data_IF_592936028668
#
_entry.id   IF_592936028668
#
_cell.length_a   1.000
_cell.length_b   1.000
_cell.length_c   1.000
_cell.angle_alpha   90.00
_cell.angle_beta   90.00
_cell.angle_gamma   90.00
#
_symmetry.space_group_name_H-M   'P 1'
#
loop_
_entity.id
_entity.type
_entity.pdbx_description
1 polymer ?
#
# COMPACT_ATOMS: atom_id res chain seq x y z
N UNK A 1 -7.68 -12.31 24.75
CA UNK A 1 -7.94 -10.68 24.62
C UNK A 1 -8.54 -9.70 23.43
N UNK A 2 -9.38 -9.06 23.55
CA UNK A 2 -9.89 -8.52 22.34
C UNK A 2 -9.71 -7.19 22.20
N UNK A 3 -10.17 -6.82 20.94
CA UNK A 3 -9.43 -5.41 21.28
C UNK A 3 -10.25 -4.69 22.13
N UNK A 4 -9.32 -3.57 22.94
CA UNK A 4 -9.76 -3.14 24.11
C UNK A 4 -10.89 -1.82 22.88
N UNK A 5 -11.93 -1.90 24.57
CA UNK A 5 -12.81 -1.15 23.65
C UNK A 5 -12.39 0.70 23.23
N UNK A 6 -11.03 0.64 24.35
CA UNK A 6 -10.50 2.11 24.24
C UNK A 6 -9.91 1.59 22.98
N UNK A 7 -9.52 1.01 22.15
CA UNK A 7 -8.69 1.51 20.89
C UNK A 7 -9.84 2.08 19.78
N UNK A 8 -10.98 1.57 20.04
CA UNK A 8 -12.58 1.96 19.30
C UNK A 8 -12.74 3.07 19.45
N UNK A 9 -12.58 3.71 20.29
CA UNK A 9 -13.33 5.21 21.02
C UNK A 9 -12.44 5.83 20.61
N UNK A 10 -10.80 5.55 21.04
CA UNK A 10 -9.82 6.23 20.65
C UNK A 10 -10.11 6.73 18.72
N UNK A 11 -10.39 6.34 18.03
CA UNK A 11 -10.35 6.37 16.63
C UNK A 11 -11.21 7.22 16.69
N UNK A 12 -12.60 7.00 16.66
CA UNK A 12 -14.06 7.54 16.90
C UNK A 12 -13.95 9.19 17.32
N UNK A 13 -12.89 9.52 18.25
CA UNK A 13 -12.34 10.47 18.78
C UNK A 13 -11.68 11.08 17.64
N UNK A 14 -10.69 10.44 17.48
CA UNK A 14 -9.62 11.23 16.72
C UNK A 14 -10.66 11.44 15.05
N UNK A 15 -11.22 10.49 14.50
CA UNK A 15 -12.10 11.08 13.55
C UNK A 15 -13.05 12.65 13.49
N UNK A 16 -13.29 12.72 14.86
CA UNK A 16 -14.16 14.15 14.80
C UNK A 16 -13.14 14.91 14.84
N UNK A 17 -11.95 15.26 14.99
CA UNK A 17 -10.94 16.26 14.83
C UNK A 17 -10.48 16.04 13.54
N UNK A 18 -11.11 15.24 12.71
CA UNK A 18 -10.37 15.34 11.00
C UNK A 18 -11.01 16.24 10.19
N UNK A 19 -12.70 16.89 10.60
CA UNK A 19 -13.49 17.98 9.59
C UNK A 19 -12.27 19.45 10.20
N UNK A 20 -12.07 19.37 11.18
CA UNK A 20 -11.19 20.71 11.63
C UNK A 20 -10.05 21.14 11.27
N UNK A 21 -9.47 20.03 10.44
CA UNK A 21 -8.04 20.44 9.87
C UNK A 21 -8.10 20.48 8.29
N UNK A 22 -7.20 21.41 7.71
CA UNK A 22 -6.95 22.44 6.81
C UNK A 22 -5.65 21.37 6.05
N UNK A 23 -5.85 21.55 4.84
CA UNK A 23 -4.90 21.13 3.79
C UNK A 23 -4.02 22.37 3.46
N UNK A 24 -2.53 22.17 3.98
CA UNK A 24 -1.61 22.95 3.34
C UNK A 24 -1.15 22.83 1.96
N UNK A 25 -1.17 23.14 0.80
CA UNK A 25 -0.97 22.62 -0.49
C UNK A 25 0.69 22.96 -1.21
N UNK A 26 1.34 23.85 0.08
CA UNK A 26 2.88 23.98 0.03
C UNK A 26 3.36 24.03 0.74
N UNK A 27 5.02 23.42 0.94
CA UNK A 27 6.05 23.92 1.98
C UNK A 27 6.61 25.23 1.90
N UNK A 28 6.56 25.37 3.41
CA UNK A 28 7.32 26.50 3.58
C UNK A 28 8.87 26.56 3.49
N UNK A 29 9.67 27.66 2.53
CA UNK A 29 10.96 27.57 2.20
C UNK A 29 11.14 28.93 2.85
N UNK A 30 12.35 29.20 2.70
CA UNK A 30 13.33 30.30 3.21
C UNK A 30 13.09 31.46 2.10
N UNK A 31 12.84 30.90 0.88
CA UNK A 31 13.25 31.41 -0.28
C UNK A 31 11.14 32.39 -0.54
N UNK A 32 10.57 31.55 0.24
CA UNK A 32 8.74 31.92 -0.31
C UNK A 32 8.33 31.27 0.86
N UNK A 33 7.97 32.13 2.14
CA UNK A 33 7.39 32.22 3.00
C UNK A 33 5.54 31.74 2.69
N UNK A 34 5.27 31.68 3.51
CA UNK A 34 3.33 31.26 3.52
C UNK A 34 2.82 32.68 4.13
N UNK A 35 1.86 32.55 3.34
CA UNK A 35 1.09 33.64 3.66
C UNK A 35 -0.22 32.83 4.85
N UNK A 36 -1.02 33.85 5.79
CA UNK A 36 -1.10 33.27 6.89
C UNK A 36 -2.21 32.68 6.02
N UNK A 37 -2.94 32.93 5.27
CA UNK A 37 -3.97 32.29 4.52
C UNK A 37 -4.29 30.81 4.46
N UNK A 38 -2.44 30.89 3.85
CA UNK A 38 -2.32 29.54 3.34
C UNK A 38 -1.57 28.51 4.09
N UNK A 39 -1.15 29.16 5.17
CA UNK A 39 -1.11 28.18 6.68
C UNK A 39 -2.49 27.13 7.22
N UNK A 40 -2.09 25.53 7.05
CA UNK A 40 -2.50 24.61 7.46
C UNK A 40 -1.95 23.48 8.04
N UNK A 41 -2.60 22.65 8.84
CA UNK A 41 -2.50 21.90 9.21
C UNK A 41 -2.24 20.54 8.80
N UNK A 42 -1.86 19.83 7.70
CA UNK A 42 -1.56 19.02 7.16
C UNK A 42 -1.15 19.38 5.43
N UNK A 43 -0.13 18.31 5.49
CA UNK A 43 0.55 18.11 3.84
C UNK A 43 0.51 16.65 3.67
N UNK A 44 0.29 17.06 2.28
CA UNK A 44 -0.07 15.70 1.75
C UNK A 44 1.44 15.27 0.48
N UNK A 45 2.15 14.35 0.98
CA UNK A 45 3.20 13.85 -0.24
C UNK A 45 2.80 12.79 -1.07
N UNK A 46 2.33 13.63 -2.26
CA UNK A 46 1.43 12.30 -3.12
C UNK A 46 2.37 11.51 -3.93
N UNK A 47 3.59 12.03 -4.32
CA UNK A 47 4.56 11.10 -4.55
C UNK A 47 4.94 9.67 -3.71
N UNK A 48 4.86 10.25 -2.51
CA UNK A 48 5.25 9.21 -1.41
C UNK A 48 4.10 8.22 -1.40
N UNK A 49 2.98 8.84 -1.20
CA UNK A 49 1.63 8.78 -0.50
C UNK A 49 1.78 8.66 0.94
N UNK A 50 2.37 10.08 1.55
CA UNK A 50 2.61 9.94 3.07
C UNK A 50 1.83 11.46 3.15
N UNK A 51 1.12 11.46 4.67
CA UNK A 51 0.47 12.82 4.90
C UNK A 51 1.27 13.60 6.67
N UNK A 52 1.75 14.51 6.62
CA UNK A 52 2.13 14.70 7.89
C UNK A 52 1.78 15.85 8.72
N UNK A 53 1.71 16.28 9.59
CA UNK A 53 0.97 17.35 10.15
C UNK A 53 2.44 18.80 10.13
N UNK A 54 1.84 19.95 10.24
CA UNK A 54 2.24 21.10 10.35
C UNK A 54 2.27 20.89 11.62
N UNK A 55 3.67 22.40 12.19
CA UNK A 55 3.63 22.68 13.38
C UNK A 55 2.35 22.95 13.90
N UNK A 56 1.43 24.10 13.54
CA UNK A 56 0.24 24.56 13.59
C UNK A 56 -0.81 23.12 13.91
N UNK A 57 -0.77 22.40 13.09
CA UNK A 57 -1.70 20.91 13.03
C UNK A 57 -1.10 20.36 14.11
N UNK A 58 -0.13 20.13 14.74
CA UNK A 58 0.08 19.41 15.83
C UNK A 58 -0.32 19.61 16.91
N UNK A 59 -0.55 21.84 16.80
CA UNK A 59 -0.34 22.44 18.49
C UNK A 59 -2.12 22.33 18.51
N UNK A 60 -2.70 22.31 16.88
CA UNK A 60 -4.59 22.43 17.23
C UNK A 60 -5.02 20.47 17.58
N UNK A 61 -4.17 19.61 16.97
CA UNK A 61 -4.86 18.26 17.25
C UNK A 61 -4.31 17.98 19.27
N UNK A 62 -2.96 17.98 19.32
CA UNK A 62 -2.65 18.45 20.55
C UNK A 62 -4.21 19.04 21.64
N UNK A 63 -4.30 20.04 21.33
CA UNK A 63 -5.50 21.19 21.97
C UNK A 63 -6.39 19.98 21.98
N UNK A 64 -6.91 19.69 20.92
CA UNK A 64 -8.37 18.87 20.36
C UNK A 64 -8.33 17.72 21.59
N UNK A 65 -7.13 17.12 21.59
CA UNK A 65 -7.09 15.66 22.29
C UNK A 65 -7.28 15.97 23.95
N UNK A 66 -6.56 16.81 24.13
CA UNK A 66 -6.76 17.41 25.34
C UNK A 66 -8.06 17.89 26.11
N UNK A 67 -8.86 18.35 25.69
CA UNK A 67 -10.16 18.64 25.33
C UNK A 67 -10.87 17.71 25.49
N UNK A 68 -10.39 16.85 24.99
CA UNK A 68 -11.06 15.08 25.07
C UNK A 68 -10.92 14.19 25.98
N UNK A 69 -9.89 14.82 27.06
CA UNK A 69 -9.29 14.01 28.11
C UNK A 69 -8.23 12.64 27.56
N UNK A 70 -8.07 12.76 26.80
CA UNK A 70 -7.43 11.70 26.02
C UNK A 70 -5.80 12.07 25.80
N UNK A 71 -5.45 13.10 26.11
CA UNK A 71 -3.90 13.34 26.51
C UNK A 71 -3.81 14.31 27.61
N UNK A 72 -3.22 13.87 28.50
CA UNK A 72 -3.15 14.80 29.82
C UNK A 72 -2.46 16.28 29.76
N UNK A 73 -2.60 16.87 30.04
CA UNK A 73 -2.16 18.53 29.79
C UNK A 73 -0.75 19.19 29.77
N UNK A 74 0.10 17.83 30.71
CA UNK A 74 1.20 17.86 30.38
C UNK A 74 2.58 17.08 29.65
N UNK A 75 1.16 16.34 28.33
CA UNK A 75 2.13 15.94 27.61
C UNK A 75 1.93 15.89 26.28
N UNK A 76 2.99 16.19 25.06
CA UNK A 76 2.84 16.40 24.13
C UNK A 76 2.79 14.67 23.37
N UNK A 77 2.28 14.81 21.58
CA UNK A 77 2.29 13.88 20.90
C UNK A 77 3.62 13.36 20.66
N UNK A 78 4.54 13.48 20.87
CA UNK A 78 5.96 12.96 20.84
C UNK A 78 6.31 12.51 22.04
N UNK A 79 5.79 12.29 23.32
CA UNK A 79 6.38 12.02 24.71
C UNK A 79 6.10 10.39 24.44
N UNK A 80 6.89 9.32 24.85
CA UNK A 80 6.47 8.10 24.98
C UNK A 80 5.97 7.27 25.45
N UNK A 81 5.09 8.33 26.22
CA UNK A 81 3.59 7.96 27.23
C UNK A 81 2.64 8.24 25.91
N UNK A 82 2.98 8.98 24.57
CA UNK A 82 1.39 9.00 23.96
C UNK A 82 1.57 8.66 22.51
N UNK A 83 2.96 7.86 22.09
CA UNK A 83 3.32 7.32 21.10
C UNK A 83 2.25 6.62 20.45
N UNK A 84 1.22 6.23 21.09
CA UNK A 84 0.21 5.07 20.76
C UNK A 84 -1.05 6.02 20.16
N UNK A 85 -1.41 6.99 21.07
CA UNK A 85 -1.95 8.45 20.32
C UNK A 85 -1.53 8.88 19.31
N UNK A 86 -0.51 9.13 19.05
CA UNK A 86 0.29 9.39 17.56
C UNK A 86 -0.03 8.68 16.50
N UNK A 87 0.49 7.38 16.89
CA UNK A 87 -0.09 6.17 15.64
C UNK A 87 -1.43 6.12 15.38
N UNK A 88 -2.48 6.16 16.44
CA UNK A 88 -3.99 6.39 15.81
C UNK A 88 -4.71 7.84 15.23
N UNK A 89 -3.66 8.46 15.57
CA UNK A 89 -3.57 9.93 14.42
C UNK A 89 -3.52 9.98 13.16
N UNK A 90 -2.26 9.56 13.22
CA UNK A 90 -1.38 9.43 11.70
C UNK A 90 -2.16 7.95 10.72
N UNK A 91 -2.71 6.53 11.54
CA UNK A 91 -3.23 6.09 11.33
C UNK A 91 -4.95 6.81 10.33
N UNK A 92 -5.76 7.14 11.51
CA UNK A 92 -6.85 8.28 10.83
C UNK A 92 -6.45 9.27 9.92
N UNK A 93 -5.37 10.17 9.72
CA UNK A 93 -5.12 10.91 8.85
C UNK A 93 -5.15 10.20 7.48
N UNK A 94 -4.14 9.21 7.45
CA UNK A 94 -4.08 8.39 6.52
C UNK A 94 -5.25 7.74 5.66
N UNK A 95 -5.92 7.11 6.71
CA UNK A 95 -7.51 6.61 5.86
C UNK A 95 -8.19 7.16 5.77
N UNK A 96 -8.30 8.92 6.15
CA UNK A 96 -9.04 10.19 5.51
C UNK A 96 -8.54 10.35 4.26
N UNK A 97 -7.60 10.99 4.07
CA UNK A 97 -6.67 11.51 3.18
C UNK A 97 -6.14 10.99 2.08
N UNK A 98 -6.14 9.95 1.95
CA UNK A 98 -4.85 8.88 1.08
C UNK A 98 -5.67 7.92 0.36
N UNK A 99 -6.91 7.09 0.91
CA UNK A 99 -7.72 6.17 1.13
C UNK A 99 -8.92 6.79 0.46
N UNK A 100 -9.66 6.42 -0.74
CA UNK A 100 -10.81 6.72 -1.34
C UNK A 100 -11.49 5.70 -1.51
N UNK A 101 -13.08 5.37 -0.99
CA UNK A 101 -13.73 4.61 -1.39
C UNK A 101 -13.71 4.16 -2.52
N UNK A 102 -14.12 3.08 -3.25
CA UNK A 102 -14.41 2.63 -4.60
C UNK A 102 -13.81 2.75 -5.93
N UNK A 103 -12.08 3.49 -4.78
CA UNK A 103 -10.60 3.45 -5.99
C UNK A 103 -9.74 2.48 -5.33
N UNK A 104 -9.28 2.40 -3.52
CA UNK A 104 -8.87 1.76 -2.96
C UNK A 104 -9.12 0.90 -2.10
N UNK A 105 -10.22 0.74 -1.83
CA UNK A 105 -10.91 -0.09 -0.83
C UNK A 105 -12.74 -0.16 -1.28
N UNK A 106 -13.66 -0.92 -0.81
CA UNK A 106 -14.64 -0.72 -0.71
C UNK A 106 -15.43 -1.21 0.19
N UNK A 107 -16.79 -1.36 0.80
CA UNK A 107 -17.68 -1.99 1.84
C UNK A 107 -18.25 -2.30 1.45
N UNK A 108 -18.34 -4.07 1.77
CA UNK A 108 -18.69 -5.27 1.52
C UNK A 108 -19.18 -6.09 2.80
N UNK A 109 -20.78 -6.09 2.99
CA UNK A 109 -20.94 -6.91 4.00
C UNK A 109 -20.66 -6.95 5.38
N UNK A 110 -20.50 -5.12 5.62
CA UNK A 110 -20.49 -4.29 6.56
C UNK A 110 -18.49 -4.97 7.01
N UNK A 111 -17.76 -4.98 6.16
CA UNK A 111 -16.71 -4.88 6.31
C UNK A 111 -15.61 -4.23 4.79
N UNK A 112 -14.60 -3.26 5.26
CA UNK A 112 -13.58 -2.93 4.49
C UNK A 112 -12.94 -3.73 3.86
N UNK A 113 -13.05 -4.18 2.43
CA UNK A 113 -12.31 -4.87 1.31
C UNK A 113 -11.22 -4.07 0.82
N UNK A 114 -9.95 -4.39 0.66
CA UNK A 114 -9.16 -3.83 -0.41
C UNK A 114 -9.25 -3.71 -1.98
N UNK A 115 -8.68 -3.28 -2.63
CA UNK A 115 -9.08 -3.15 -3.88
C UNK A 115 -7.32 -2.85 -4.37
N UNK A 116 -7.07 -4.09 -5.06
CA UNK A 116 -5.77 -3.94 -5.76
C UNK A 116 -5.55 -2.83 -7.10
N UNK A 117 -5.03 -2.00 -6.81
CA UNK A 117 -4.82 -0.36 -7.78
C UNK A 117 -4.32 -1.42 -9.14
N UNK A 118 -3.96 -2.09 -9.39
CA UNK A 118 -3.12 -2.27 -10.70
C UNK A 118 -3.89 -3.34 -11.63
N UNK A 119 -5.08 -3.99 -10.92
CA UNK A 119 -5.82 -5.31 -11.29
C UNK A 119 -7.42 -4.94 -10.78
N UNK A 120 -7.81 -3.81 -10.08
CA UNK A 120 -8.76 -3.85 -9.82
C UNK A 120 -9.75 -4.57 -9.07
N UNK A 121 -9.43 -5.70 -8.63
CA UNK A 121 -9.65 -6.84 -8.26
C UNK A 121 -9.83 -6.69 -6.32
N UNK A 122 -10.88 -6.70 -5.82
CA UNK A 122 -11.04 -6.72 -4.25
C UNK A 122 -10.11 -8.11 -3.65
N UNK A 123 -9.55 -7.53 -2.49
CA UNK A 123 -8.25 -8.70 -2.09
C UNK A 123 -9.51 -9.07 -0.81
N UNK A 124 -10.01 -9.89 -0.77
CA UNK A 124 -10.84 -10.20 0.80
C UNK A 124 -9.65 -11.24 1.89
N UNK A 125 -9.94 -10.70 3.26
CA UNK A 125 -8.94 -11.05 4.07
C UNK A 125 -7.48 -10.12 3.88
N UNK A 126 -7.27 -9.46 3.05
CA UNK A 126 -6.09 -8.71 3.33
C UNK A 126 -6.04 -7.36 4.07
N UNK A 127 -5.60 -6.94 4.68
CA UNK A 127 -5.44 -5.96 5.90
C UNK A 127 -4.18 -4.74 5.75
N UNK A 128 -4.16 -3.35 5.77
CA UNK A 128 -3.27 -2.60 6.26
C UNK A 128 -3.17 -2.35 7.29
N UNK A 129 -1.73 -2.60 7.47
CA UNK A 129 -0.93 -2.54 8.93
C UNK A 129 -1.03 -1.15 9.30
N UNK A 130 -0.50 -0.82 10.60
CA UNK A 130 0.12 0.12 11.21
C UNK A 130 -1.70 1.06 11.72
N UNK A 131 -2.36 0.26 12.04
CA UNK A 131 -4.40 0.69 12.43
C UNK A 131 -4.62 1.12 11.41
N UNK A 132 -3.85 2.01 9.98
CA UNK A 132 -4.97 2.17 8.69
C UNK A 132 -6.36 1.41 8.55
N UNK A 133 -6.19 0.05 8.48
CA UNK A 133 -7.41 -0.72 8.02
C UNK A 133 -8.40 -0.45 9.10
N UNK A 134 -8.16 -0.28 10.37
CA UNK A 134 -8.92 -0.10 11.66
C UNK A 134 -9.54 1.85 11.72
N UNK A 135 -8.80 2.24 11.32
CA UNK A 135 -9.48 3.95 10.94
C UNK A 135 -10.07 4.07 9.58
N UNK A 136 -9.82 3.38 8.46
CA UNK A 136 -10.62 3.09 7.74
C UNK A 136 -12.19 2.57 7.97
N UNK A 137 -11.82 1.11 8.68
CA UNK A 137 -13.71 0.31 9.63
C UNK A 137 -14.42 1.51 10.32
N UNK A 138 -13.38 2.78 11.16
CA UNK A 138 -13.85 3.74 11.74
C UNK A 138 -14.56 4.76 10.86
N UNK A 139 -13.61 5.26 9.69
CA UNK A 139 -14.56 6.42 8.28
C UNK A 139 -15.67 5.51 7.98
N UNK A 140 -15.76 4.59 7.37
CA UNK A 140 -16.62 4.11 7.12
C UNK A 140 -17.99 3.76 7.93
N UNK A 141 -17.57 3.50 9.29
CA UNK A 141 -18.50 3.47 10.41
C UNK A 141 -19.17 1.98 10.61
N UNK A 142 -18.08 0.85 10.25
CA UNK A 142 -18.12 -0.35 10.21
C UNK A 142 -17.63 -0.65 11.43
N UNK A 143 -18.16 -2.66 12.22
CA UNK A 143 -17.45 -3.08 13.29
C UNK A 143 -15.72 -2.85 12.76
N UNK A 144 -14.96 -2.13 14.02
CA UNK A 144 -13.43 -2.00 14.24
C UNK A 144 -13.25 -3.50 14.44
N UNK A 145 -12.64 -4.50 13.54
CA UNK A 145 -11.53 -5.79 13.92
C UNK A 145 -10.65 -5.50 14.19
N UNK A 146 -9.99 -6.58 15.41
CA UNK A 146 -8.66 -6.08 15.69
C UNK A 146 -7.32 -6.62 14.41
N UNK A 147 -6.18 -6.03 14.63
CA UNK A 147 -5.09 -5.65 14.14
C UNK A 147 -4.53 -7.00 13.72
N UNK A 148 -4.37 -7.36 12.59
CA UNK A 148 -3.58 -8.80 12.50
C UNK A 148 -2.35 -8.97 13.38
N UNK A 149 -1.98 -9.41 13.67
CA UNK A 149 -0.37 -9.54 14.26
C UNK A 149 0.42 -10.63 13.79
N UNK A 150 1.78 -10.00 12.66
CA UNK A 150 2.49 -10.84 12.44
C UNK A 150 3.34 -11.56 13.79
N UNK A 151 2.72 -13.01 13.58
CA UNK A 151 3.91 -13.75 14.75
C UNK A 151 4.97 -13.96 13.80
N UNK A 152 5.24 -14.56 12.99
CA UNK A 152 7.16 -14.65 12.20
C UNK A 152 6.78 -14.46 10.69
N UNK A 153 8.10 -14.22 10.26
CA UNK A 153 8.04 -13.75 8.87
C UNK A 153 9.20 -14.74 8.23
N UNK A 154 9.52 -15.45 6.99
CA UNK A 154 10.24 -15.93 6.36
C UNK A 154 10.86 -15.61 5.20
N UNK A 155 12.01 -16.03 4.73
CA UNK A 155 12.27 -15.86 3.18
C UNK A 155 11.56 -16.44 2.57
N UNK A 156 11.06 -16.68 1.53
CA UNK A 156 11.31 -17.97 0.56
C UNK A 156 11.93 -18.84 0.44
N UNK A 157 13.24 -18.68 0.33
CA UNK A 157 14.83 -19.68 0.40
C UNK A 157 14.47 -20.55 1.81
N UNK A 158 14.18 -19.96 2.43
CA UNK A 158 14.31 -20.69 3.65
C UNK A 158 12.75 -21.45 4.03
N UNK A 159 11.58 -20.91 3.57
CA UNK A 159 10.65 -21.59 3.49
C UNK A 159 10.62 -22.77 2.69
N UNK A 160 10.88 -23.26 1.35
CA UNK A 160 10.90 -24.00 0.45
C UNK A 160 12.33 -25.08 0.98
N UNK A 161 13.27 -24.50 2.03
CA UNK A 161 14.40 -25.57 2.33
C UNK A 161 13.34 -26.40 2.89
N UNK A 162 12.32 -26.08 3.89
CA UNK A 162 11.99 -26.77 4.73
C UNK A 162 11.35 -28.02 4.27
N UNK A 163 11.12 -28.38 3.16
CA UNK A 163 10.41 -29.42 2.08
C UNK A 163 11.45 -30.72 1.63
N UNK A 164 11.30 -31.95 2.24
CA UNK A 164 12.55 -32.87 2.18
C UNK A 164 12.51 -33.12 0.60
N UNK A 165 11.82 -32.94 -0.43
CA UNK A 165 11.83 -33.27 -1.27
C UNK A 165 11.01 -31.99 -2.21
N UNK A 166 11.98 -31.37 -3.37
CA UNK A 166 11.78 -30.39 -3.45
C UNK A 166 11.84 -30.52 -5.33
N UNK A 167 11.09 -30.11 -5.97
CA UNK A 167 11.23 -29.82 -7.36
C UNK A 167 10.63 -28.68 -7.85
N UNK A 168 10.83 -28.42 -9.51
CA UNK A 168 9.94 -26.95 -10.20
C UNK A 168 10.85 -26.97 -11.48
N UNK A 169 9.36 -26.28 -12.13
CA UNK A 169 10.05 -26.42 -13.94
C UNK A 169 9.65 -24.78 -14.51
N UNK A 170 10.77 -24.23 -15.08
CA UNK A 170 10.49 -22.76 -15.60
C UNK A 170 11.31 -22.46 -16.37
N UNK A 171 11.14 -21.79 -17.68
CA UNK A 171 11.77 -21.49 -19.14
C UNK A 171 13.14 -21.02 -19.03
N UNK A 172 13.47 -20.50 -17.87
CA UNK A 172 14.78 -19.96 -17.41
C UNK A 172 15.61 -20.38 -16.53
N UNK A 173 15.84 -21.33 -15.95
CA UNK A 173 16.12 -21.92 -15.23
C UNK A 173 17.83 -22.24 -15.07
N UNK A 174 18.17 -22.58 -16.62
CA UNK A 174 19.51 -22.86 -17.24
C UNK A 174 20.62 -22.09 -16.74
N UNK A 175 20.32 -20.58 -17.00
CA UNK A 175 20.97 -19.03 -16.27
C UNK A 175 21.07 -19.03 -14.99
N UNK A 176 20.50 -19.63 -14.16
CA UNK A 176 20.04 -19.58 -12.57
C UNK A 176 20.64 -20.95 -11.86
N UNK A 177 21.25 -21.72 -13.22
CA UNK A 177 21.58 -23.07 -12.35
C UNK A 177 22.47 -22.94 -11.28
N UNK A 178 23.42 -22.09 -10.82
CA UNK A 178 24.33 -22.60 -9.85
C UNK A 178 23.42 -21.79 -8.64
N UNK A 179 22.77 -20.72 -8.50
CA UNK A 179 22.13 -20.51 -7.56
C UNK A 179 21.11 -21.34 -7.02
N UNK A 180 20.23 -22.19 -7.68
CA UNK A 180 19.78 -23.75 -7.63
C UNK A 180 20.27 -24.12 -6.78
N UNK A 181 21.48 -24.73 -7.45
CA UNK A 181 21.88 -25.42 -6.42
C UNK A 181 22.96 -24.87 -5.16
N UNK A 182 23.27 -23.92 -5.23
CA UNK A 182 23.76 -23.07 -3.93
C UNK A 182 22.48 -23.12 -2.73
N UNK A 183 20.97 -22.49 -3.10
CA UNK A 183 20.59 -22.57 -2.19
C UNK A 183 19.91 -24.04 -1.67
N UNK A 184 19.09 -24.49 -2.89
CA UNK A 184 18.80 -25.80 -2.47
C UNK A 184 19.15 -26.97 -2.76
N UNK A 185 20.52 -27.08 -3.55
CA UNK A 185 20.95 -28.25 -3.86
C UNK A 185 20.32 -28.89 -4.86
N UNK A 186 19.13 -28.43 -6.10
CA UNK A 186 18.80 -28.80 -7.08
C UNK A 186 19.50 -29.13 -8.46
N UNK A 187 19.51 -29.38 -9.14
CA UNK A 187 20.40 -29.80 -10.70
C UNK A 187 19.59 -29.35 -11.31
N UNK A 188 20.00 -28.55 -12.45
CA UNK A 188 18.76 -28.05 -13.71
C UNK A 188 19.02 -28.90 -14.80
N UNK A 189 17.98 -29.05 -15.19
CA UNK A 189 17.84 -30.34 -16.23
C UNK A 189 17.35 -29.65 -17.56
N UNK A 190 17.54 -29.27 -18.23
CA UNK A 190 17.62 -28.62 -20.08
C UNK A 190 16.33 -29.85 -20.38
N UNK A 191 14.56 -29.81 -20.83
CA UNK A 191 14.40 -30.64 -21.34
C UNK A 191 14.28 -30.21 -22.80
N UNK A 192 14.58 -31.05 -23.53
CA UNK A 192 14.70 -30.61 -25.21
C UNK A 192 13.16 -30.42 -25.44
N UNK A 193 13.11 -29.23 -26.80
CA UNK A 193 11.29 -29.40 -27.23
C UNK A 193 11.11 -30.70 -27.75
N UNK A 194 10.09 -30.84 -27.82
CA UNK A 194 9.36 -32.45 -28.36
C UNK A 194 9.41 -32.11 -30.21
N UNK A 195 9.37 -30.72 -30.46
CA UNK A 195 9.35 -30.72 -32.19
C UNK A 195 10.25 -28.96 -32.10
N UNK A 196 10.68 -29.34 -33.21
CA UNK A 196 11.78 -27.73 -33.93
C UNK A 196 10.93 -27.29 -33.68
N UNK A 197 11.78 -26.00 -33.20
CA UNK A 197 11.53 -24.72 -33.20
C UNK A 197 11.15 -23.49 -34.65
N UNK A 198 9.94 -23.17 -34.75
CA UNK A 198 9.75 -22.63 -35.62
C UNK A 198 9.13 -21.19 -35.83
N UNK A 199 9.04 -20.92 -34.52
CA UNK A 199 9.23 -19.36 -34.46
C UNK A 199 10.13 -18.32 -34.46
N UNK A 200 10.39 -17.77 -35.08
CA UNK A 200 11.03 -16.61 -35.55
C UNK A 200 11.39 -15.52 -34.92
N UNK A 201 12.08 -15.42 -33.68
CA UNK A 201 12.35 -14.12 -32.60
C UNK A 201 12.91 -12.81 -33.48
N UNK A 202 12.27 -12.04 -33.91
CA UNK A 202 12.70 -11.13 -34.29
C UNK A 202 13.20 -9.88 -33.04
N UNK A 203 14.16 -9.02 -34.06
CA UNK A 203 14.74 -7.95 -32.92
C UNK A 203 13.89 -7.17 -32.09
N UNK A 204 14.90 -6.47 -31.16
CA UNK A 204 13.47 -5.10 -30.59
C UNK A 204 13.11 -3.97 -31.20
N UNK A 205 11.90 -3.51 -31.36
CA UNK A 205 11.97 -2.26 -32.30
C UNK A 205 11.66 -1.28 -30.95
N UNK A 206 13.22 -0.33 -30.74
CA UNK A 206 12.99 1.10 -30.42
C UNK A 206 11.84 2.53 -30.62
N UNK A 207 11.09 2.45 -29.96
CA UNK A 207 10.41 3.50 -30.31
C UNK A 207 10.33 4.59 -29.71
N UNK A 208 10.69 6.21 -30.63
CA UNK A 208 10.90 7.68 -29.60
C UNK A 208 9.61 7.89 -29.74
N UNK A 209 8.69 7.47 -28.91
CA UNK A 209 6.86 7.73 -28.18
C UNK A 209 6.14 6.46 -28.02
N UNK A 210 5.65 7.01 -26.62
CA UNK A 210 4.48 5.84 -26.16
C UNK A 210 3.72 5.77 -27.37
N UNK A 211 3.38 6.73 -28.16
CA UNK A 211 2.31 6.83 -29.01
C UNK A 211 2.42 5.67 -30.18
N UNK A 212 3.75 6.34 -30.55
CA UNK A 212 4.24 5.39 -31.57
C UNK A 212 3.96 3.98 -31.55
N UNK A 213 5.10 3.53 -30.08
CA UNK A 213 4.60 2.24 -29.73
C UNK A 213 3.38 1.43 -29.82
N UNK A 214 3.00 2.03 -29.12
CA UNK A 214 1.45 1.67 -29.38
C UNK A 214 0.17 1.38 -30.76
N UNK A 215 0.65 2.48 -31.44
CA UNK A 215 0.06 2.63 -32.77
C UNK A 215 0.96 1.05 -33.48
N UNK A 216 2.46 1.04 -33.12
CA UNK A 216 3.22 -0.72 -34.00
C UNK A 216 2.43 -1.85 -33.20
N UNK A 217 2.24 -1.74 -32.22
CA UNK A 217 0.98 -2.75 -31.46
C UNK A 217 -0.01 -3.30 -31.42
N UNK A 218 -0.62 -2.37 -32.06
CA UNK A 218 -1.80 -2.36 -32.49
C UNK A 218 -2.57 -2.84 -34.06
N UNK A 219 -0.99 -2.60 -34.91
CA UNK A 219 -0.67 -2.99 -35.68
C UNK A 219 -0.74 -4.36 -36.51
N UNK A 220 -0.20 -4.77 -35.43
CA UNK A 220 0.82 -6.06 -35.26
C UNK A 220 -0.02 -7.23 -34.37
N UNK A 221 -1.14 -6.88 -33.77
CA UNK A 221 -2.13 -7.70 -33.03
C UNK A 221 -3.08 -8.09 -34.12
N UNK A 222 -3.32 -7.14 -34.66
CA UNK A 222 -4.45 -7.10 -35.62
C UNK A 222 -4.71 -7.95 -37.15
N UNK A 223 -3.03 -7.38 -37.50
CA UNK A 223 -2.83 -8.39 -38.29
C UNK A 223 -2.61 -10.02 -37.98
N UNK A 224 -2.33 -10.73 -37.02
CA UNK A 224 -2.18 -11.57 -36.39
C UNK A 224 -4.18 -12.23 -36.41
N UNK A 225 -4.63 -11.52 -35.48
CA UNK A 225 -6.33 -11.70 -35.81
C UNK A 225 -6.75 -12.32 -37.19
N UNK A 226 -6.38 -11.94 -38.15
CA UNK A 226 -7.03 -11.49 -39.92
C UNK A 226 -6.50 -13.19 -40.07
N UNK A 227 -5.44 -13.57 -40.10
CA UNK A 227 -4.24 -15.00 -39.89
C UNK A 227 -4.90 -16.53 -39.38
N UNK A 228 -5.77 -16.25 -38.58
CA UNK A 228 -6.99 -17.35 -38.28
C UNK A 228 -8.32 -17.68 -39.09
N UNK A 229 -7.90 -17.24 -39.83
CA UNK A 229 -9.61 -17.33 -40.94
C UNK A 229 -8.87 -18.28 -42.42
N UNK A 230 -7.90 -18.66 -42.16
CA UNK A 230 -7.19 -19.59 -43.89
C UNK A 230 -7.34 -21.15 -42.76
#
# INVERSE_FOLDING_TARGET
SGPSNESSEIYSHIKSIVPKLKRQLREETEEEPLEESEIGHYIIDEKNRNIDLTDEGYMLVESLLEDMDILSSSGNLYSVSNIKIMRFVQATLRANFLYNRDVHYLVRNGEVVLIDEHTGRSMPGRRISEGVHQALECKENVTIQRESQTLASTTFQNFFRLFDTLSGMTGTADTEALEFNQIYGLNVVVIPTNKKMIRDDQDDLVFLSKTAKYKACLLYTSDAADDTDS
#
